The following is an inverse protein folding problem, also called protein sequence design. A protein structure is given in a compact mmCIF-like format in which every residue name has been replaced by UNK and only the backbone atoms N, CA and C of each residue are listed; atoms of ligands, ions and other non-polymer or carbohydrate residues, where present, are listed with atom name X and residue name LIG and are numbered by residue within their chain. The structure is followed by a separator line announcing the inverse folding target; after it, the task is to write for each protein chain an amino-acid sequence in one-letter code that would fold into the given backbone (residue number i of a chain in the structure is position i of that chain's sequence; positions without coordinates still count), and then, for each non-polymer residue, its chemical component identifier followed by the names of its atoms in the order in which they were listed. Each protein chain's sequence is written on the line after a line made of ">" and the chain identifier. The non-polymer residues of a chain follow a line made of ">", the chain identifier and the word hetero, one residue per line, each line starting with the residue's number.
data_IF_174633907019
#
_entry.id   IF_174633907019
#
_cell.length_a   1.000
_cell.length_b   1.000
_cell.length_c   1.000
_cell.angle_alpha   90.00
_cell.angle_beta   90.00
_cell.angle_gamma   90.00
#
_symmetry.space_group_name_H-M   'P 1'
#
loop_
_entity.id
_entity.type
_entity.pdbx_description
1 polymer ?
#
# COMPACT_ATOMS: atom_id res chain seq x y z
N UNK A 1 -20.63 15.29 -9.25
CA UNK A 1 -19.70 15.52 -8.27
C UNK A 1 -18.17 16.78 -8.61
N UNK A 2 -18.70 17.42 -7.51
CA UNK A 2 -17.79 19.03 -7.74
C UNK A 2 -16.24 18.25 -7.72
N UNK A 3 -15.38 19.11 -8.40
CA UNK A 3 -14.09 19.60 -8.47
C UNK A 3 -13.28 19.32 -7.37
N UNK A 4 -13.71 19.78 -6.32
CA UNK A 4 -13.15 19.97 -4.65
C UNK A 4 -13.20 18.92 -4.45
N UNK A 5 -14.33 18.06 -4.10
CA UNK A 5 -14.59 16.68 -3.56
C UNK A 5 -13.60 15.38 -4.41
N UNK A 6 -13.97 16.03 -5.56
CA UNK A 6 -13.26 14.48 -6.41
C UNK A 6 -11.34 14.75 -5.97
N UNK A 7 -11.03 16.07 -6.13
CA UNK A 7 -9.48 16.30 -5.27
C UNK A 7 -9.12 15.65 -4.28
N UNK A 8 -9.91 16.09 -3.45
CA UNK A 8 -9.72 15.72 -1.90
C UNK A 8 -9.79 13.73 -1.93
N UNK A 9 -10.82 13.25 -2.89
CA UNK A 9 -10.56 12.06 -3.19
C UNK A 9 -9.36 11.02 -3.80
N UNK A 10 -8.61 11.77 -4.39
CA UNK A 10 -7.51 11.57 -5.23
C UNK A 10 -6.63 11.44 -4.76
N UNK A 11 -6.28 12.44 -3.58
CA UNK A 11 -5.55 12.77 -2.35
C UNK A 11 -5.35 11.77 -1.47
N UNK A 12 -6.78 11.15 -1.03
CA UNK A 12 -6.72 10.00 -0.39
C UNK A 12 -6.31 8.77 -0.44
N UNK A 13 -6.95 8.67 -2.26
CA UNK A 13 -6.42 7.37 -2.48
C UNK A 13 -4.69 7.28 -2.92
N UNK A 14 -4.07 8.28 -2.97
CA UNK A 14 -2.58 8.46 -2.81
C UNK A 14 -2.14 8.33 -1.57
N UNK A 15 -2.79 8.56 -0.60
CA UNK A 15 -1.99 8.75 0.54
C UNK A 15 -2.39 7.60 1.48
N UNK A 16 -3.45 6.76 0.66
CA UNK A 16 -3.87 5.08 1.00
C UNK A 16 -2.53 3.90 0.51
N UNK A 17 -2.52 4.19 -0.99
CA UNK A 17 -2.10 3.66 -1.61
C UNK A 17 -0.49 3.54 -1.33
N UNK A 18 0.51 5.22 -1.19
CA UNK A 18 1.75 5.12 -1.10
C UNK A 18 2.21 4.60 0.34
N UNK A 19 1.22 4.75 1.55
CA UNK A 19 1.19 4.02 3.13
C UNK A 19 1.31 2.47 2.90
N UNK A 20 0.33 1.92 2.13
CA UNK A 20 0.55 0.27 1.99
C UNK A 20 1.50 -0.13 0.90
N UNK A 21 2.09 0.56 0.32
CA UNK A 21 3.44 0.22 -0.38
C UNK A 21 4.33 0.52 0.71
N UNK A 22 4.70 1.40 1.28
CA UNK A 22 5.78 1.44 1.98
C UNK A 22 6.00 0.48 2.93
N UNK A 23 4.42 0.46 3.74
CA UNK A 23 4.76 -0.42 5.04
C UNK A 23 5.14 -1.97 4.59
N UNK A 24 4.39 -2.29 3.34
CA UNK A 24 5.27 -3.80 2.60
C UNK A 24 6.08 -3.87 1.77
N UNK A 25 6.81 -2.40 1.14
CA UNK A 25 7.87 -2.77 0.86
C UNK A 25 9.57 -2.83 2.79
N UNK A 26 8.65 -2.37 3.43
CA UNK A 26 9.39 -2.13 5.06
C UNK A 26 9.25 -3.55 5.76
N UNK A 27 7.96 -4.04 5.51
CA UNK A 27 7.78 -5.61 5.89
C UNK A 27 8.39 -6.51 5.51
N UNK A 28 8.60 -6.39 3.49
CA UNK A 28 9.22 -7.75 3.18
C UNK A 28 10.87 -7.23 3.07
N UNK A 29 11.42 -6.26 3.96
CA UNK A 29 12.62 -6.23 3.74
C UNK A 29 13.27 -6.82 5.71
N UNK A 30 12.02 -6.22 6.28
CA UNK A 30 12.00 -6.85 7.60
C UNK A 30 12.39 -8.34 7.61
N UNK A 31 11.27 -8.88 6.41
CA UNK A 31 11.39 -10.52 6.64
C UNK A 31 12.52 -10.87 5.88
N UNK A 32 13.78 -10.23 5.07
CA UNK A 32 15.07 -10.49 4.74
C UNK A 32 16.19 -10.52 5.49
N UNK A 33 15.66 -9.99 6.52
CA UNK A 33 16.82 -9.77 8.10
C UNK A 33 16.55 -10.47 9.25
N UNK A 34 15.11 -10.78 9.24
CA UNK A 34 14.17 -11.15 10.73
C UNK A 34 15.44 -13.02 10.69
N UNK A 35 15.91 -12.83 11.99
CA UNK A 35 16.09 -14.22 12.56
C UNK A 35 14.66 -14.98 13.13
N UNK A 36 14.60 -16.07 12.04
CA UNK A 36 13.42 -16.71 12.43
C UNK A 36 13.68 -17.68 13.80
N UNK A 37 14.61 -17.81 14.45
CA UNK A 37 14.65 -18.52 15.70
C UNK A 37 14.31 -17.89 16.66
N UNK A 38 14.45 -16.20 16.50
CA UNK A 38 14.01 -15.47 17.80
C UNK A 38 12.46 -15.21 17.68
N UNK A 39 12.27 -15.58 16.58
CA UNK A 39 9.99 -14.87 16.57
C UNK A 39 9.67 -16.45 17.95
N UNK A 40 8.47 -15.80 18.44
CA UNK A 40 7.67 -16.55 18.91
C UNK A 40 6.77 -17.70 18.08
N UNK A 41 6.92 -18.36 18.85
CA UNK A 41 6.29 -19.50 18.09
C UNK A 41 4.44 -19.25 17.99
N UNK A 42 4.06 -18.05 18.99
CA UNK A 42 2.50 -17.46 18.95
C UNK A 42 2.53 -16.17 17.64
N UNK A 43 4.15 -16.05 17.61
CA UNK A 43 3.89 -14.85 16.29
C UNK A 43 3.99 -15.38 14.74
N UNK A 44 4.31 -16.75 14.80
CA UNK A 44 4.70 -17.17 13.26
C UNK A 44 3.65 -17.35 12.35
N UNK A 45 2.13 -17.91 12.73
CA UNK A 45 1.39 -17.82 11.75
C UNK A 45 0.73 -16.76 11.34
N UNK A 46 1.34 -15.77 12.54
CA UNK A 46 0.82 -13.89 11.41
C UNK A 46 1.75 -13.79 10.64
N UNK A 47 3.23 -14.16 10.91
CA UNK A 47 3.81 -13.61 10.01
C UNK A 47 3.97 -14.54 8.41
N UNK A 48 4.19 -15.84 8.88
CA UNK A 48 3.49 -16.61 7.63
C UNK A 48 2.24 -15.82 6.64
N UNK A 49 1.08 -16.04 7.22
CA UNK A 49 0.01 -15.20 7.02
C UNK A 49 0.44 -14.06 6.05
N UNK A 50 0.85 -13.13 6.86
CA UNK A 50 1.36 -11.55 5.87
C UNK A 50 2.42 -11.74 5.26
N UNK A 51 3.51 -12.92 5.26
CA UNK A 51 4.78 -13.08 3.99
C UNK A 51 3.66 -13.55 2.99
N UNK A 52 2.61 -14.24 2.92
CA UNK A 52 2.17 -15.07 1.83
C UNK A 52 1.06 -14.19 1.29
N UNK A 53 0.68 -12.77 1.63
CA UNK A 53 -0.36 -12.14 1.12
C UNK A 53 0.17 -10.77 1.24
N UNK A 54 1.55 -10.26 1.66
CA UNK A 54 2.27 -9.19 1.70
C UNK A 54 2.74 -8.78 -0.11
N UNK A 55 2.78 -9.34 -0.65
CA UNK A 55 2.87 -8.92 -2.23
C UNK A 55 1.59 -8.88 -3.07
N UNK A 56 0.47 -9.44 -2.63
CA UNK A 56 -1.21 -9.43 -3.37
C UNK A 56 -1.46 -7.84 -2.90
N UNK A 57 -1.17 -7.49 -1.29
CA UNK A 57 -1.17 -6.19 -1.05
C UNK A 57 -0.25 -5.04 -1.62
N UNK A 58 0.90 -5.49 -1.69
CA UNK A 58 2.06 -3.82 -2.15
C UNK A 58 1.03 -3.53 -3.98
N UNK A 59 0.97 -4.92 -4.24
CA UNK A 59 0.13 -5.04 -5.70
C UNK A 59 -1.31 -3.91 -5.83
N UNK A 60 -1.72 -4.35 -4.76
CA UNK A 60 -3.43 -3.82 -4.52
C UNK A 60 -3.03 -2.09 -4.21
N UNK A 61 -2.03 -2.02 -3.07
CA UNK A 61 -1.69 -0.74 -2.68
C UNK A 61 -1.12 -0.24 -4.09
N UNK A 62 0.02 -0.61 -4.84
CA UNK A 62 0.10 0.31 -6.26
C UNK A 62 -0.94 0.72 -6.84
N UNK A 63 -2.10 -0.71 -7.20
CA UNK A 63 -3.11 0.07 -8.41
C UNK A 63 -4.09 1.24 -7.28
N UNK A 64 -4.27 1.17 -6.22
CA UNK A 64 -5.16 2.44 -5.55
C UNK A 64 -3.98 3.43 -6.03
N UNK A 65 -2.83 3.53 -5.69
CA UNK A 65 -2.08 4.51 -5.70
C UNK A 65 -2.23 5.29 -6.84
N UNK A 66 -2.11 4.28 -8.51
CA UNK A 66 -1.59 4.60 -9.48
C UNK A 66 -3.75 5.22 -9.85
N UNK A 67 -4.68 5.01 -9.62
CA UNK A 67 -5.89 5.09 -9.60
C UNK A 67 -5.88 7.13 -8.91
N UNK A 68 -5.03 7.10 -7.87
CA UNK A 68 -5.28 8.25 -7.15
C UNK A 68 -4.70 9.26 -8.22
N UNK A 69 -3.15 9.07 -9.11
CA UNK A 69 -2.43 9.79 -9.83
C UNK A 69 -3.16 9.92 -10.88
N UNK A 70 -3.56 8.95 -11.67
CA UNK A 70 -4.95 9.27 -12.75
C UNK A 70 -5.66 9.61 -12.59
N UNK A 71 -6.31 10.01 -11.42
CA UNK A 71 -7.63 10.85 -10.86
C UNK A 71 -7.30 11.82 -11.04
N UNK A 72 -5.94 12.45 -10.68
CA UNK A 72 -5.17 13.76 -10.38
C UNK A 72 -4.85 13.95 -11.86
N UNK A 73 -4.05 13.68 -12.39
CA UNK A 73 -4.10 14.08 -13.83
C UNK A 73 -5.20 14.12 -14.97
N UNK A 74 -5.97 13.56 -14.76
CA UNK A 74 -7.18 13.75 -15.56
C UNK A 74 -8.13 15.06 -15.33
N UNK A 75 -7.53 15.72 -13.75
CA UNK A 75 -8.66 16.59 -13.73
C UNK A 75 -7.39 17.74 -14.12
N UNK A 76 -6.26 17.82 -13.85
CA UNK A 76 -5.05 18.51 -14.85
C UNK A 76 -5.38 18.96 -16.15
N UNK A 77 -5.85 17.52 -16.70
CA UNK A 77 -5.66 17.68 -18.27
C UNK A 77 -7.05 18.30 -18.82
N UNK A 78 -8.10 18.35 -17.98
CA UNK A 78 -9.80 18.94 -18.31
C UNK A 78 -9.78 20.21 -17.99
N UNK A 79 -8.62 20.96 -17.05
CA UNK A 79 -8.68 22.28 -17.18
C UNK A 79 -7.85 23.18 -17.98
#
# INVERSE_FOLDING_TARGET
>A
MDATTFQSFAEALMAAGSLGMVAMILYKAALRHVDWELIPKAALPRVEWWSTYATRVLVISGFVLFLGLAARTGVCLAR
#
